data_IF_932454691901
#
_entry.id   IF_932454691901
#
_cell.length_a   1.000
_cell.length_b   1.000
_cell.length_c   1.000
_cell.angle_alpha   90.00
_cell.angle_beta   90.00
_cell.angle_gamma   90.00
#
_symmetry.space_group_name_H-M   'P 1'
#
loop_
_entity.id
_entity.type
_entity.pdbx_description
1 polymer ?
#
# COMPACT_ATOMS: atom_id res chain seq x y z
N UNK A 1 -14.98 -1.10 2.03
CA UNK A 1 -14.48 -0.41 3.34
C UNK A 1 -14.09 0.29 4.12
N UNK A 2 -14.16 1.04 4.88
CA UNK A 2 -13.88 2.89 5.96
C UNK A 2 -12.95 1.75 6.67
N UNK A 3 -11.20 2.72 6.47
CA UNK A 3 -10.58 2.56 7.47
C UNK A 3 -10.06 4.25 8.14
N UNK A 4 -10.78 4.47 9.49
CA UNK A 4 -10.41 5.98 10.46
C UNK A 4 -9.46 5.52 11.35
N UNK A 5 -8.05 6.19 11.43
CA UNK A 5 -7.53 5.75 12.81
C UNK A 5 -6.61 7.03 12.86
N UNK A 6 -5.92 7.35 13.97
CA UNK A 6 -5.11 8.09 14.29
C UNK A 6 -4.37 7.25 14.99
N UNK A 7 -2.57 7.36 14.47
CA UNK A 7 -1.57 7.16 15.32
C UNK A 7 -0.52 8.12 14.98
N UNK A 8 -0.04 8.54 16.75
CA UNK A 8 1.02 9.50 16.40
C UNK A 8 0.45 11.05 16.42
N UNK A 9 0.87 11.66 15.43
CA UNK A 9 0.68 12.72 14.63
C UNK A 9 -0.02 11.99 12.95
N UNK A 10 -0.35 10.93 12.75
CA UNK A 10 -0.86 10.77 11.93
C UNK A 10 -2.21 10.56 11.75
N UNK A 11 -3.01 10.79 10.81
CA UNK A 11 -4.47 10.79 10.81
C UNK A 11 -4.89 10.01 9.26
N UNK A 12 -5.77 9.36 9.19
CA UNK A 12 -5.97 8.84 7.67
C UNK A 12 -7.50 8.21 8.10
N UNK A 13 -7.97 8.83 7.13
CA UNK A 13 -9.57 8.85 6.70
C UNK A 13 -9.70 8.30 5.27
N UNK A 14 -9.79 6.50 4.84
CA UNK A 14 -9.49 6.06 3.95
C UNK A 14 -11.17 4.93 3.24
N UNK A 15 -11.21 4.97 2.22
CA UNK A 15 -12.98 4.41 1.80
C UNK A 15 -11.81 3.60 0.88
N UNK A 16 -11.97 2.43 1.54
CA UNK A 16 -10.73 1.04 0.75
C UNK A 16 -12.11 0.99 -0.73
N UNK A 17 -12.29 0.79 -1.93
CA UNK A 17 -13.36 -0.03 -2.91
C UNK A 17 -13.14 -1.33 -3.04
N UNK A 18 -13.88 -2.37 -4.14
CA UNK A 18 -13.93 -2.88 -4.66
C UNK A 18 -12.88 -2.14 -6.30
N UNK A 19 -12.02 -3.35 -6.27
CA UNK A 19 -11.41 -2.86 -7.70
C UNK A 19 -11.60 -3.21 -8.76
N UNK A 20 -11.22 -2.21 -9.85
CA UNK A 20 -11.63 -2.58 -11.49
C UNK A 20 -10.59 -2.70 -11.63
N UNK A 21 -10.91 -3.18 -13.33
CA UNK A 21 -9.71 -3.09 -13.92
C UNK A 21 -8.55 -2.13 -14.11
N UNK A 22 -9.19 -0.78 -13.98
CA UNK A 22 -8.59 0.39 -14.18
C UNK A 22 -7.39 0.31 -13.23
N UNK A 23 -8.17 0.18 -11.87
CA UNK A 23 -7.24 0.05 -10.72
C UNK A 23 -6.30 -1.12 -10.87
N UNK A 24 -6.08 -2.34 -11.38
CA UNK A 24 -5.37 -2.97 -11.46
C UNK A 24 -3.99 -2.23 -12.90
N UNK A 25 -4.46 -1.40 -13.85
CA UNK A 25 -3.35 -0.65 -14.60
C UNK A 25 -2.56 0.54 -13.83
N UNK A 26 -3.79 0.83 -13.26
CA UNK A 26 -3.27 1.86 -12.19
C UNK A 26 -2.10 1.52 -10.98
N UNK A 27 -2.42 0.52 -10.13
CA UNK A 27 -1.15 -0.50 -9.75
C UNK A 27 -0.22 -0.63 -10.29
N UNK A 28 -0.04 -1.35 -11.68
CA UNK A 28 0.87 -1.62 -12.64
C UNK A 28 2.14 -0.08 -13.05
N UNK A 29 1.49 0.44 -13.07
CA UNK A 29 2.21 1.99 -13.23
C UNK A 29 2.59 2.56 -11.67
N UNK A 30 2.00 2.67 -10.82
CA UNK A 30 2.59 3.17 -9.46
C UNK A 30 3.56 1.91 -9.13
N UNK A 31 3.61 0.77 -9.65
CA UNK A 31 4.77 -0.21 -9.38
C UNK A 31 6.13 0.29 -9.84
N UNK A 32 5.84 0.82 -11.26
CA UNK A 32 6.67 1.17 -11.98
C UNK A 32 7.30 2.29 -11.23
N UNK A 33 6.42 3.27 -11.56
CA UNK A 33 6.90 4.80 -11.02
C UNK A 33 7.96 4.48 -9.65
N UNK A 34 7.71 3.65 -8.56
CA UNK A 34 8.15 3.14 -6.99
C UNK A 34 9.33 2.67 -7.83
N UNK A 35 9.42 1.57 -8.69
CA UNK A 35 10.69 0.82 -8.71
C UNK A 35 11.89 2.16 -9.40
N UNK A 36 11.56 3.26 -10.03
CA UNK A 36 12.33 4.16 -10.57
C UNK A 36 13.20 5.05 -9.13
N UNK A 37 12.45 4.93 -7.85
CA UNK A 37 12.92 5.47 -7.13
C UNK A 37 14.40 5.14 -6.26
N UNK A 38 15.21 5.71 -5.60
CA UNK A 38 16.53 4.92 -4.85
C UNK A 38 15.93 5.13 -3.33
N UNK A 39 15.78 3.76 -2.91
CA UNK A 39 15.07 3.23 -1.28
C UNK A 39 16.99 3.37 -0.05
N UNK A 40 16.34 3.27 0.70
CA UNK A 40 17.59 2.96 1.69
C UNK A 40 17.54 1.96 2.24
N UNK A 41 17.08 0.98 1.49
CA UNK A 41 16.83 -0.35 1.74
C UNK A 41 16.32 -1.32 1.07
N UNK A 42 16.50 -2.36 0.91
CA UNK A 42 15.66 -3.54 -0.36
C UNK A 42 14.22 -3.81 0.53
N UNK A 43 14.35 -3.77 1.66
CA UNK A 43 13.12 -3.99 2.42
C UNK A 43 11.54 -2.84 1.96
N UNK A 44 12.29 -1.69 2.06
CA UNK A 44 11.60 -0.45 2.11
C UNK A 44 11.35 0.03 0.18
N UNK A 45 12.13 -0.81 -0.51
CA UNK A 45 12.05 -0.47 -1.91
C UNK A 45 10.68 -1.54 -2.38
N UNK A 46 10.57 -2.70 -1.25
CA UNK A 46 9.78 -3.98 -1.37
C UNK A 46 8.34 -3.46 -1.24
N UNK A 47 8.05 -2.84 -0.29
CA UNK A 47 7.07 -1.82 0.38
C UNK A 47 6.26 -1.16 -0.59
N UNK A 48 7.63 -0.14 -0.98
CA UNK A 48 6.95 0.79 -2.04
C UNK A 48 6.78 0.05 -3.38
N UNK A 49 7.59 -1.11 -3.82
CA UNK A 49 6.68 -1.34 -5.37
C UNK A 49 5.99 -2.54 -5.03
N UNK A 50 5.18 -2.67 -3.82
CA UNK A 50 4.35 -4.24 -3.67
C UNK A 50 3.10 -3.51 -2.96
N UNK A 51 3.20 -3.29 -1.87
CA UNK A 51 2.15 -2.47 -0.76
C UNK A 51 1.81 -1.14 -1.37
N UNK A 52 2.34 0.12 -1.99
CA UNK A 52 2.38 1.21 -2.34
C UNK A 52 0.77 1.02 -2.90
N UNK A 53 1.07 0.71 -4.36
CA UNK A 53 0.58 0.73 -5.38
C UNK A 53 -0.63 -0.09 -5.22
N UNK A 54 -1.28 -1.12 -4.38
CA UNK A 54 -2.10 -1.63 -4.46
C UNK A 54 -2.94 -0.82 -3.48
N UNK A 55 -2.49 -0.43 -2.28
CA UNK A 55 -3.09 0.33 -1.27
C UNK A 55 -4.11 1.74 -1.76
N UNK A 56 -3.00 2.63 -2.69
CA UNK A 56 -3.21 3.80 -3.72
C UNK A 56 -3.81 3.60 -4.60
N UNK A 57 -3.86 2.28 -5.38
CA UNK A 57 -5.08 2.22 -6.52
C UNK A 57 -6.64 2.12 -6.58
N UNK A 58 -6.88 1.24 -5.33
CA UNK A 58 -8.60 1.28 -5.02
C UNK A 58 -8.94 1.89 -4.09
N UNK A 59 -8.12 3.22 -3.50
CA UNK A 59 -8.69 3.72 -2.21
C UNK A 59 -8.88 5.21 -2.57
N UNK A 60 -9.64 5.53 -1.81
CA UNK A 60 -10.23 7.22 -1.70
C UNK A 60 -9.86 7.74 -0.55
N UNK A 61 -9.91 8.97 0.01
CA UNK A 61 -9.81 9.41 1.33
C UNK A 61 -8.57 9.97 1.24
N UNK A 62 -8.27 10.41 2.95
CA UNK A 62 -6.94 11.50 3.08
C UNK A 62 -6.03 11.19 4.13
N UNK A 63 -4.76 11.72 4.18
CA UNK A 63 -4.02 11.00 4.88
C UNK A 63 -3.37 12.75 5.90
N UNK A 64 -3.33 12.71 6.86
CA UNK A 64 -2.87 13.99 7.75
C UNK A 64 -1.70 13.64 8.63
N UNK A 65 -0.61 14.15 7.73
CA UNK A 65 0.89 14.17 8.50
C UNK A 65 1.44 15.57 9.33
N UNK A 66 1.62 15.62 10.29
CA UNK A 66 2.32 17.11 11.24
C UNK A 66 0.99 17.80 10.28
N UNK A 67 -0.18 17.65 10.71
CA UNK A 67 -1.16 18.71 10.18
C UNK A 67 -1.43 19.33 9.01
N UNK A 68 -0.21 18.52 7.67
CA UNK A 68 -0.28 18.50 6.45
C UNK A 68 -1.90 17.45 6.01
N UNK A 69 -2.66 17.88 5.92
CA UNK A 69 -4.09 17.04 4.85
C UNK A 69 -3.62 16.92 3.26
N UNK A 70 -3.55 15.52 2.80
CA UNK A 70 -3.25 15.29 1.54
C UNK A 70 -4.72 14.32 1.08
N UNK A 71 -4.44 14.43 -0.03
CA UNK A 71 -5.26 13.53 -0.98
C UNK A 71 -4.57 11.97 -0.77
N UNK A 72 -5.17 10.88 -0.62
CA UNK A 72 -4.39 9.95 -0.82
C UNK A 72 -3.55 9.04 -2.13
N UNK A 73 -4.54 9.91 -3.53
CA UNK A 73 -3.72 9.53 -4.71
C UNK A 73 -2.61 10.83 -4.70
N UNK A 74 -1.87 11.58 -3.62
CA UNK A 74 -1.38 12.47 -3.72
C UNK A 74 0.04 11.92 -3.03
N UNK A 75 0.10 10.98 -2.13
CA UNK A 75 0.86 10.53 -1.21
C UNK A 75 1.89 9.55 -2.70
N UNK A 76 2.87 9.92 -2.00
CA UNK A 76 4.01 9.62 -2.31
C UNK A 76 4.91 7.88 -1.30
N UNK A 77 5.28 7.40 -2.62
CA UNK A 77 5.95 6.11 -2.27
C UNK A 77 6.73 5.94 -0.81
N UNK A 78 7.63 7.34 -0.47
CA UNK A 78 8.12 7.21 0.69
C UNK A 78 7.61 7.90 1.55
N UNK A 79 6.55 8.77 1.67
CA UNK A 79 5.76 9.30 2.50
C UNK A 79 4.88 7.68 2.87
N UNK A 80 4.58 7.32 2.25
CA UNK A 80 3.62 5.95 2.78
C UNK A 80 4.49 5.02 3.34
N UNK A 81 5.55 4.84 2.85
CA UNK A 81 6.67 3.79 3.78
C UNK A 81 7.10 4.42 5.03
N UNK A 82 6.67 5.62 5.23
CA UNK A 82 6.98 6.46 6.46
C UNK A 82 5.95 6.50 7.48
N UNK A 83 4.77 6.18 7.00
CA UNK A 83 3.76 6.21 7.67
C UNK A 83 3.82 5.02 8.67
N UNK A 84 3.24 5.15 10.02
CA UNK A 84 3.14 4.32 11.55
C UNK A 84 2.80 2.76 10.46
N UNK A 85 3.56 1.98 11.30
CA UNK A 85 3.09 0.07 10.97
C UNK A 85 1.64 0.41 10.81
N UNK A 86 1.29 0.38 11.89
CA UNK A 86 -0.38 0.19 12.30
C UNK A 86 -1.15 0.84 11.04
N UNK A 87 -0.69 2.14 10.52
CA UNK A 87 -1.80 2.67 9.73
C UNK A 87 -1.49 1.59 8.32
N UNK A 88 -0.62 1.03 8.07
CA UNK A 88 0.33 0.41 7.16
C UNK A 88 -0.47 -1.39 6.34
N UNK A 89 -0.57 -1.45 8.07
CA UNK A 89 -1.25 -2.75 7.96
C UNK A 89 -2.60 -2.72 8.12
N UNK A 90 -3.38 -1.66 8.56
CA UNK A 90 -4.87 -1.86 8.94
C UNK A 90 -5.02 -1.51 7.41
N UNK A 91 -4.33 -0.93 6.78
CA UNK A 91 -4.90 -0.33 5.15
C UNK A 91 -4.82 -1.39 4.32
N UNK A 92 -3.85 -2.28 4.60
CA UNK A 92 -3.21 -3.17 3.63
C UNK A 92 -4.26 -4.19 3.67
N UNK A 93 -4.32 -5.08 4.96
CA UNK A 93 -6.02 -5.73 5.47
C UNK A 93 -6.53 -5.26 4.79
N UNK A 94 -7.37 -3.97 4.64
CA UNK A 94 -8.19 -3.68 4.40
C UNK A 94 -8.57 -3.72 2.87
N UNK A 95 -7.41 -3.49 2.07
CA UNK A 95 -7.31 -3.91 0.61
C UNK A 95 -7.90 -5.20 0.70
N UNK A 96 -7.10 -6.31 0.82
CA UNK A 96 -6.88 -7.63 0.88
C UNK A 96 -8.66 -8.14 1.00
N UNK A 97 -9.21 -7.71 2.57
CA UNK A 97 -10.54 -8.20 2.62
C UNK A 97 -11.53 -7.43 1.81
N UNK A 98 -11.29 -6.32 0.54
CA UNK A 98 -12.07 -6.11 -0.25
C UNK A 98 -11.64 -6.68 -1.40
N UNK A 99 -10.74 -6.86 -1.57
CA UNK A 99 -9.83 -7.21 -2.79
C UNK A 99 -8.87 -8.99 -2.43
N UNK A 100 -9.29 -10.08 -2.41
CA UNK A 100 -8.78 -11.01 -1.69
C UNK A 100 -8.37 -11.32 -2.68
N UNK A 101 -8.06 -11.48 -4.51
CA UNK A 101 -7.33 -11.86 -5.66
C UNK A 101 -5.94 -10.71 -5.07
N UNK A 102 -5.97 -10.15 -4.55
CA UNK A 102 -4.60 -9.00 -4.72
C UNK A 102 -3.83 -9.40 -3.48
N UNK A 103 -4.03 -10.57 -2.36
CA UNK A 103 -3.26 -10.80 -2.00
C UNK A 103 -1.83 -11.27 -2.48
N UNK A 104 -0.73 -11.13 -1.65
CA UNK A 104 0.45 -11.07 -2.23
C UNK A 104 1.12 -12.93 -1.55
N UNK A 105 0.39 -13.69 -2.42
CA UNK A 105 1.59 -14.97 -2.70
C UNK A 105 2.40 -15.12 -2.66
N UNK A 106 2.89 -15.59 -1.14
CA UNK A 106 4.04 -16.17 -0.96
C UNK A 106 4.10 -17.41 -1.46
N UNK A 107 5.03 -17.83 -2.50
CA UNK A 107 5.37 -18.78 -3.02
C UNK A 107 5.86 -19.41 -2.36
N UNK A 108 5.47 -20.72 -1.53
CA UNK A 108 6.33 -21.90 -0.36
C UNK A 108 7.85 -22.33 -1.58
N UNK A 109 8.49 -21.90 -1.66
CA UNK A 109 9.79 -22.79 -2.05
C UNK A 109 9.63 -24.25 -1.62
N UNK A 110 8.69 -25.01 -1.70
CA UNK A 110 9.30 -26.59 -2.06
C UNK A 110 10.31 -26.67 -2.27
N UNK A 111 11.63 -26.35 -1.37
CA UNK A 111 12.89 -27.25 -1.59
C UNK A 111 12.34 -28.67 -1.38
N UNK A 112 12.65 -29.09 -2.62
CA UNK A 112 12.87 -30.99 -3.15
C UNK A 112 14.21 -31.14 -2.96
N UNK A 113 14.27 -31.46 -1.66
CA UNK A 113 15.77 -32.02 -1.63
C UNK A 113 15.43 -33.85 -2.20
N UNK A 114 16.01 -33.66 -3.00
CA UNK A 114 15.92 -34.94 -3.67
C UNK A 114 16.93 -35.98 -3.14
N UNK A 115 17.05 -36.95 -2.23
CA UNK A 115 18.04 -38.03 -1.49
C UNK A 115 18.39 -38.30 -2.43
#
# INVERSE_FOLDING_TARGET
MIVQMTVDRVTVDLIVRHATVADAMDQALLANKAAEHTYRSDAERAVAVMIYPRCVACTQGTVEIDGQTKSVKELTPQEFCSLPYEIGEAWLQAVIEENPGWALQVEEQTSEKKF
#
